data_IF_446060455685
#
_entry.id   IF_446060455685
#
_cell.length_a   1.000
_cell.length_b   1.000
_cell.length_c   1.000
_cell.angle_alpha   90.00
_cell.angle_beta   90.00
_cell.angle_gamma   90.00
#
_symmetry.space_group_name_H-M   'P 1'
#
loop_
_entity.id
_entity.type
_entity.pdbx_description
1 polymer ?
#
# COMPACT_ATOMS: atom_id res chain seq x y z
N UNK A 1 -1.90 -33.45 -30.04
CA UNK A 1 -2.47 -32.14 -29.05
C UNK A 1 -1.81 -32.00 -28.14
N UNK A 2 -1.01 -32.95 -27.12
CA UNK A 2 -0.28 -32.61 -26.14
C UNK A 2 1.00 -31.97 -26.23
N UNK A 3 1.66 -31.71 -27.41
CA UNK A 3 2.59 -31.06 -27.60
C UNK A 3 2.16 -29.38 -27.88
N UNK A 4 0.98 -29.21 -28.51
CA UNK A 4 0.52 -27.68 -28.81
C UNK A 4 -0.33 -27.27 -26.86
N UNK A 5 -0.89 -27.90 -26.18
CA UNK A 5 -1.13 -27.73 -24.92
C UNK A 5 0.24 -27.16 -24.10
N UNK A 6 1.12 -28.19 -24.09
CA UNK A 6 2.17 -28.08 -23.33
C UNK A 6 2.80 -26.58 -24.15
N UNK A 7 3.04 -25.93 -25.70
CA UNK A 7 3.74 -24.81 -26.04
C UNK A 7 2.93 -23.40 -25.09
N UNK A 8 1.70 -23.84 -25.80
CA UNK A 8 0.70 -22.85 -25.09
C UNK A 8 0.28 -22.57 -23.29
N UNK A 9 0.85 -24.00 -22.26
CA UNK A 9 1.12 -23.76 -21.37
C UNK A 9 2.63 -22.66 -21.06
N UNK A 10 3.55 -23.14 -21.60
CA UNK A 10 4.63 -22.27 -21.55
C UNK A 10 4.84 -21.09 -21.43
N UNK A 11 3.77 -20.84 -23.01
CA UNK A 11 3.69 -19.19 -23.61
C UNK A 11 3.11 -18.69 -22.49
N UNK A 12 2.25 -19.00 -22.01
CA UNK A 12 1.36 -18.26 -20.77
C UNK A 12 1.97 -18.01 -19.73
N UNK A 13 2.68 -19.04 -19.29
CA UNK A 13 4.12 -18.49 -17.82
C UNK A 13 5.21 -17.74 -18.31
N UNK A 14 5.27 -17.94 -19.08
CA UNK A 14 6.28 -17.13 -20.04
C UNK A 14 5.79 -15.50 -19.63
N UNK A 15 4.65 -15.28 -20.90
CA UNK A 15 4.00 -14.03 -20.55
C UNK A 15 4.09 -13.05 -19.10
N UNK A 16 3.60 -14.15 -17.99
CA UNK A 16 2.72 -13.91 -17.43
C UNK A 16 4.21 -13.25 -16.22
N UNK A 17 5.14 -14.03 -16.25
CA UNK A 17 6.55 -14.09 -15.41
C UNK A 17 7.17 -12.82 -16.18
N UNK A 18 6.82 -12.54 -17.87
CA UNK A 18 7.38 -10.96 -17.97
C UNK A 18 6.64 -9.69 -17.83
N UNK A 19 5.56 -10.31 -17.36
CA UNK A 19 4.83 -9.24 -16.80
C UNK A 19 5.09 -8.18 -15.24
N UNK A 20 5.32 -9.87 -14.67
CA UNK A 20 5.86 -9.62 -13.00
C UNK A 20 7.14 -8.32 -13.64
N UNK A 21 8.16 -9.27 -14.25
CA UNK A 21 9.37 -8.03 -14.30
C UNK A 21 9.70 -6.85 -15.13
N UNK A 22 8.32 -6.93 -15.41
CA UNK A 22 8.19 -5.60 -16.10
C UNK A 22 7.52 -4.38 -15.27
N UNK A 23 6.96 -5.29 -14.49
CA UNK A 23 6.35 -4.17 -12.98
C UNK A 23 7.20 -3.34 -12.05
N UNK A 24 6.86 -1.67 -11.85
CA UNK A 24 7.95 -1.04 -11.02
C UNK A 24 7.31 -1.66 -9.78
N UNK A 25 8.93 -1.86 -8.74
CA UNK A 25 9.00 -2.06 -7.74
C UNK A 25 8.50 -0.92 -6.35
N UNK A 26 8.36 0.32 -7.27
CA UNK A 26 8.33 1.22 -6.32
C UNK A 26 6.94 2.13 -6.87
N UNK A 27 6.12 2.75 -6.16
CA UNK A 27 4.84 3.43 -6.71
C UNK A 27 4.63 4.52 -4.71
N UNK A 28 4.63 5.73 -5.67
CA UNK A 28 3.95 6.94 -4.84
C UNK A 28 2.73 6.83 -4.66
N UNK A 29 2.00 7.17 -2.99
CA UNK A 29 0.94 7.16 -2.91
C UNK A 29 0.68 8.78 -2.25
N UNK A 30 0.25 9.63 -2.43
CA UNK A 30 -0.05 11.18 -1.93
C UNK A 30 -1.55 11.03 -1.38
N UNK A 31 -1.90 11.67 -0.12
CA UNK A 31 -3.65 12.49 -0.17
C UNK A 31 -3.13 13.55 0.74
N UNK A 32 -4.24 14.29 0.31
CA UNK A 32 -4.16 15.72 0.94
C UNK A 32 -5.59 16.07 1.38
N UNK A 33 -5.84 16.76 2.59
CA UNK A 33 -6.64 16.81 3.12
C UNK A 33 -6.36 18.36 3.84
N UNK A 34 -7.29 19.25 3.92
CA UNK A 34 -7.63 20.60 4.65
C UNK A 34 -8.49 20.60 6.18
N UNK A 35 -7.48 20.64 6.79
CA UNK A 35 -7.94 20.97 8.19
C UNK A 35 -7.81 22.60 8.92
N UNK A 36 -9.24 22.96 9.35
CA UNK A 36 -9.26 24.32 10.02
C UNK A 36 -8.76 24.28 11.50
N UNK A 37 -7.25 24.30 11.50
CA UNK A 37 -6.45 24.28 12.46
C UNK A 37 -5.02 24.93 12.31
N UNK A 38 -4.13 25.80 13.37
CA UNK A 38 -2.93 26.14 13.19
C UNK A 38 -2.33 25.25 13.05
N UNK A 39 -0.89 25.61 12.26
CA UNK A 39 -0.46 24.08 11.46
C UNK A 39 0.76 23.32 12.68
N UNK A 40 0.98 24.26 13.89
CA UNK A 40 1.54 23.47 14.91
C UNK A 40 0.49 23.17 15.70
N UNK A 41 -0.48 22.91 15.64
CA UNK A 41 -1.54 22.10 16.21
C UNK A 41 -1.69 20.48 15.86
N UNK A 42 -1.31 20.71 14.36
CA UNK A 42 -1.91 19.57 13.63
C UNK A 42 0.03 18.59 13.64
N UNK A 43 0.69 19.43 13.69
CA UNK A 43 2.23 19.08 13.94
C UNK A 43 1.92 18.30 14.84
N UNK A 44 1.94 19.24 15.89
CA UNK A 44 2.03 18.41 17.66
C UNK A 44 1.43 16.87 17.70
N UNK A 45 0.36 17.10 16.91
CA UNK A 45 -0.50 15.63 16.76
C UNK A 45 0.59 14.28 16.11
N UNK A 46 1.27 14.90 14.73
CA UNK A 46 2.06 14.03 13.69
C UNK A 46 3.30 13.49 14.48
N UNK A 47 4.17 14.80 15.03
CA UNK A 47 5.80 14.57 15.31
C UNK A 47 5.41 13.45 16.71
N UNK A 48 4.97 13.27 17.73
CA UNK A 48 4.47 12.34 18.78
C UNK A 48 3.54 11.21 18.53
N UNK A 49 4.81 10.30 18.79
CA UNK A 49 4.04 9.19 18.12
C UNK A 49 2.98 8.74 18.93
N UNK A 50 2.73 8.86 20.83
CA UNK A 50 2.19 8.48 21.61
C UNK A 50 0.85 8.94 21.43
N UNK A 51 0.63 10.38 20.50
CA UNK A 51 -0.85 11.04 19.64
C UNK A 51 -1.31 10.01 19.00
N UNK A 52 -0.64 9.29 18.44
CA UNK A 52 -1.36 8.64 16.90
C UNK A 52 -2.05 7.64 17.11
N UNK A 53 -3.09 7.05 18.40
CA UNK A 53 -3.85 6.73 18.38
C UNK A 53 -5.36 7.10 18.34
N UNK A 54 -4.98 9.02 18.31
CA UNK A 54 -5.95 9.69 19.03
C UNK A 54 -6.57 9.49 17.08
N UNK A 55 -5.58 9.04 16.15
CA UNK A 55 -6.00 9.52 14.47
C UNK A 55 -5.36 8.62 13.66
N UNK A 56 -5.20 7.34 14.13
CA UNK A 56 -4.51 6.28 13.17
C UNK A 56 -6.03 5.15 12.80
N UNK A 57 -5.67 5.39 11.64
CA UNK A 57 -6.24 4.46 10.75
C UNK A 57 -6.77 3.19 10.93
N UNK A 58 -5.86 2.56 11.82
CA UNK A 58 -5.95 1.52 12.20
C UNK A 58 -6.49 0.76 13.53
N UNK A 59 -6.13 1.87 14.39
CA UNK A 59 -6.63 1.82 15.96
C UNK A 59 -7.97 1.79 16.30
N UNK A 60 -8.91 2.30 15.38
CA UNK A 60 -10.27 1.78 15.02
C UNK A 60 -11.07 1.07 14.48
N UNK A 61 -10.01 0.10 13.60
CA UNK A 61 -9.98 -0.99 12.41
C UNK A 61 -9.98 -2.26 13.08
N UNK A 62 -8.95 -2.09 13.78
CA UNK A 62 -8.14 -3.41 14.81
C UNK A 62 -8.08 -3.27 15.73
N UNK A 63 -9.08 -3.62 16.95
CA UNK A 63 -9.14 -3.46 18.21
C UNK A 63 -7.64 -4.04 18.82
N UNK A 64 -7.19 -5.24 18.43
CA UNK A 64 -5.47 -5.13 18.26
C UNK A 64 -4.49 -4.65 17.87
N UNK A 65 -4.65 -3.89 17.08
CA UNK A 65 -3.44 -2.98 16.96
C UNK A 65 -2.90 -2.12 17.57
N UNK A 66 -1.78 -2.30 18.32
CA UNK A 66 -1.36 -1.61 19.57
C UNK A 66 -0.63 -0.39 18.42
N UNK A 67 -0.41 1.03 19.17
CA UNK A 67 0.85 2.11 18.80
C UNK A 67 2.15 1.33 19.48
#
# INVERSE_FOLDING_TARGET
MMQKILIGLIAMIGSFLALILLQPSDYQIARTTTISAPPQDVFAQIDDFHRWQAWSPWAERDPKAKV
#
